data_IF_342323314684
#
_entry.id   IF_342323314684
#
_cell.length_a   1.000
_cell.length_b   1.000
_cell.length_c   1.000
_cell.angle_alpha   90.00
_cell.angle_beta   90.00
_cell.angle_gamma   90.00
#
_symmetry.space_group_name_H-M   'P 1'
#
loop_
_entity.id
_entity.type
_entity.pdbx_description
1 polymer ?
#
# COMPACT_ATOMS: atom_id res chain seq x y z
N UNK A 1 -30.55 46.96 -23.14
CA UNK A 1 -29.49 45.65 -24.17
C UNK A 1 -29.24 45.01 -23.18
N UNK A 2 -29.75 43.85 -23.39
CA UNK A 2 -29.38 42.37 -22.62
C UNK A 2 -28.57 41.70 -23.83
N UNK A 3 -27.45 41.20 -22.85
CA UNK A 3 -26.63 40.29 -23.22
C UNK A 3 -26.61 38.99 -21.92
N UNK A 4 -26.99 37.96 -22.65
CA UNK A 4 -26.78 36.76 -22.19
C UNK A 4 -25.80 35.94 -21.60
N UNK A 5 -25.34 35.42 -20.43
CA UNK A 5 -25.21 33.84 -20.04
C UNK A 5 -23.72 33.49 -20.65
N UNK A 6 -23.09 33.31 -19.61
CA UNK A 6 -22.66 31.87 -19.12
C UNK A 6 -22.12 31.83 -17.99
N UNK A 7 -22.61 30.20 -18.09
CA UNK A 7 -22.44 29.27 -16.95
C UNK A 7 -21.60 28.81 -17.25
N UNK A 8 -20.81 28.50 -16.28
CA UNK A 8 -19.35 27.98 -16.41
C UNK A 8 -19.13 27.30 -14.84
N UNK A 9 -19.22 25.98 -15.30
CA UNK A 9 -18.47 24.85 -13.96
C UNK A 9 -18.16 25.34 -12.75
N UNK A 10 -19.12 25.69 -11.78
CA UNK A 10 -18.37 24.97 -10.19
C UNK A 10 -18.04 23.09 -10.34
N UNK A 11 -16.47 23.10 -10.69
CA UNK A 11 -16.10 21.88 -10.02
C UNK A 11 -16.43 21.68 -9.00
N UNK A 12 -17.16 20.81 -8.66
CA UNK A 12 -17.84 20.61 -7.02
C UNK A 12 -16.48 19.04 -6.75
N UNK A 13 -15.03 19.68 -6.63
CA UNK A 13 -14.74 18.39 -6.32
C UNK A 13 -15.39 17.65 -5.09
N UNK A 14 -16.10 16.55 -5.22
CA UNK A 14 -16.32 16.09 -4.84
C UNK A 14 -15.31 14.92 -4.07
N UNK A 15 -14.68 15.00 -2.91
CA UNK A 15 -14.17 14.64 -1.82
C UNK A 15 -15.04 13.44 -1.53
N UNK A 16 -15.16 12.28 -2.56
CA UNK A 16 -16.08 11.71 -1.94
C UNK A 16 -15.55 11.06 -0.65
N UNK A 17 -15.96 11.30 0.17
CA UNK A 17 -16.10 10.48 1.74
C UNK A 17 -16.20 9.17 1.35
N UNK A 18 -15.34 8.47 1.24
CA UNK A 18 -15.53 6.81 0.96
C UNK A 18 -15.98 6.12 2.66
N UNK A 19 -17.37 6.44 2.74
CA UNK A 19 -18.51 6.04 3.56
C UNK A 19 -17.74 4.67 4.15
N UNK A 20 -16.68 4.78 4.88
CA UNK A 20 -16.46 3.32 5.83
C UNK A 20 -17.57 2.75 6.05
N UNK A 21 -17.44 1.73 5.03
CA UNK A 21 -19.23 1.06 5.02
C UNK A 21 -18.30 -0.35 6.16
N UNK A 22 -18.87 0.41 7.26
CA UNK A 22 -17.72 -0.42 8.40
C UNK A 22 -18.80 -1.45 9.04
N UNK A 23 -20.44 -1.95 8.02
CA UNK A 23 -21.65 -2.52 8.19
C UNK A 23 -21.36 -3.45 7.94
N UNK A 24 -19.90 -4.57 7.85
CA UNK A 24 -19.63 -6.05 6.94
C UNK A 24 -19.15 -6.89 8.43
N UNK A 25 -19.09 -6.97 9.76
CA UNK A 25 -18.76 -7.74 10.86
C UNK A 25 -20.01 -8.15 11.40
N UNK A 26 -20.92 -8.56 10.78
CA UNK A 26 -21.86 -9.75 11.59
C UNK A 26 -21.19 -10.89 11.73
N UNK A 27 -20.60 -11.03 12.70
CA UNK A 27 -19.95 -12.44 13.26
C UNK A 27 -18.69 -12.67 12.80
N UNK A 28 -17.58 -12.15 12.71
CA UNK A 28 -16.40 -12.30 12.71
C UNK A 28 -15.77 -12.15 13.93
N UNK A 29 -15.35 -12.99 15.13
CA UNK A 29 -14.78 -12.23 16.17
C UNK A 29 -13.25 -12.68 15.89
N UNK A 30 -12.69 -10.92 15.69
CA UNK A 30 -11.39 -11.19 15.76
C UNK A 30 -10.97 -10.67 16.69
N UNK A 31 -9.72 -11.72 16.81
CA UNK A 31 -8.77 -12.02 18.10
C UNK A 31 -7.38 -11.43 18.22
N UNK A 32 -6.79 -10.79 18.86
CA UNK A 32 -5.72 -10.51 18.81
C UNK A 32 -4.60 -11.33 18.63
N UNK A 33 -4.49 -12.83 18.81
CA UNK A 33 -3.87 -13.58 18.59
C UNK A 33 -3.90 -14.26 16.94
N UNK A 34 -5.01 -13.95 16.48
CA UNK A 34 -5.42 -14.24 15.07
C UNK A 34 -4.88 -13.25 14.25
N UNK A 35 -4.89 -11.99 14.69
CA UNK A 35 -4.46 -10.54 14.07
C UNK A 35 -2.92 -10.54 13.87
N UNK A 36 -2.01 -11.24 15.47
CA UNK A 36 -0.46 -11.50 15.24
C UNK A 36 -0.15 -12.27 14.14
N UNK A 37 -1.12 -13.56 14.57
CA UNK A 37 -0.48 -15.44 13.41
C UNK A 37 -0.40 -14.39 11.56
N UNK A 38 -1.67 -13.68 11.18
CA UNK A 38 -1.83 -12.93 10.54
C UNK A 38 -0.97 -12.18 9.85
N UNK A 39 -0.54 -11.22 10.65
CA UNK A 39 0.33 -10.35 10.29
C UNK A 39 2.19 -11.04 9.96
N UNK A 40 2.71 -12.07 11.01
CA UNK A 40 3.48 -12.73 10.96
C UNK A 40 3.67 -13.25 9.21
N UNK A 41 2.20 -13.98 9.06
CA UNK A 41 2.24 -14.95 7.72
C UNK A 41 2.66 -14.04 6.54
N UNK A 42 1.76 -12.55 6.40
CA UNK A 42 1.71 -11.57 5.44
C UNK A 42 3.36 -11.07 5.65
N UNK A 43 4.27 -10.61 6.67
CA UNK A 43 5.10 -10.40 6.71
C UNK A 43 6.22 -11.53 5.88
N UNK A 44 6.03 -12.36 6.32
CA UNK A 44 6.86 -13.45 5.06
C UNK A 44 6.90 -13.33 3.98
N UNK A 45 4.81 -13.49 3.67
CA UNK A 45 4.77 -13.41 2.18
C UNK A 45 5.51 -11.98 1.41
N UNK A 46 5.94 -10.86 2.47
CA UNK A 46 6.48 -9.84 1.63
C UNK A 46 7.97 -9.64 2.09
N UNK A 47 8.68 -10.58 2.74
CA UNK A 47 9.88 -10.86 2.76
C UNK A 47 10.63 -11.87 1.33
N UNK A 48 9.71 -12.77 1.27
CA UNK A 48 9.71 -13.73 -0.20
C UNK A 48 9.06 -12.94 -1.62
N UNK A 49 8.83 -11.51 -1.56
CA UNK A 49 8.36 -11.11 -2.81
C UNK A 49 7.63 -11.24 -3.15
N UNK A 50 6.26 -12.29 -2.61
CA UNK A 50 5.13 -12.74 -3.46
C UNK A 50 3.64 -11.70 -3.15
N UNK A 51 3.97 -11.15 -2.51
CA UNK A 51 3.11 -9.68 -2.15
C UNK A 51 3.19 -8.80 -3.05
N UNK A 52 1.92 -8.21 -3.84
CA UNK A 52 2.33 -6.62 -4.51
C UNK A 52 2.16 -5.58 -3.58
N UNK A 53 2.84 -4.89 -3.58
CA UNK A 53 3.31 -3.23 -2.45
C UNK A 53 1.78 -2.85 -2.60
N UNK A 54 1.27 -2.31 -3.54
CA UNK A 54 -0.31 -1.70 -3.27
C UNK A 54 -1.20 -2.47 -2.58
N UNK A 55 -1.08 -3.70 -3.13
CA UNK A 55 -1.73 -4.58 -2.48
C UNK A 55 -1.53 -4.87 -0.70
N UNK A 56 -0.44 -4.97 -0.13
CA UNK A 56 0.02 -4.90 0.89
C UNK A 56 -0.02 -3.76 2.17
N UNK A 57 0.29 -2.38 1.52
CA UNK A 57 -0.30 -1.06 1.95
C UNK A 57 -1.69 -1.31 1.94
N UNK A 58 -2.61 -1.81 1.61
CA UNK A 58 -3.97 -1.70 1.32
C UNK A 58 -4.38 -2.55 2.48
N UNK A 59 -3.84 -3.93 2.81
CA UNK A 59 -4.17 -5.33 3.90
C UNK A 59 -3.09 -5.19 4.89
N UNK A 60 -2.28 -3.88 5.28
CA UNK A 60 -1.93 -3.33 6.53
C UNK A 60 -2.75 -1.94 6.90
N UNK A 61 -2.97 -1.36 6.25
CA UNK A 61 -4.51 -0.65 6.82
C UNK A 61 -5.57 -1.28 7.19
N UNK A 62 -6.18 -2.51 6.57
CA UNK A 62 -7.03 -3.16 7.07
C UNK A 62 -6.47 -3.90 8.60
N UNK A 63 -5.73 -4.50 8.94
CA UNK A 63 -5.47 -4.53 9.79
C UNK A 63 -4.89 -4.34 10.78
N UNK A 64 -4.55 -3.19 10.81
CA UNK A 64 -4.49 -1.79 11.95
C UNK A 64 -5.48 -0.86 12.22
N UNK A 65 -6.75 -1.09 11.27
CA UNK A 65 -7.99 -0.74 11.67
C UNK A 65 -9.08 -2.06 12.69
N UNK A 66 -8.55 -3.18 12.55
CA UNK A 66 -8.49 -4.47 13.26
C UNK A 66 -8.49 -4.28 14.41
N UNK A 67 -6.83 -4.31 14.61
CA UNK A 67 -5.99 -4.00 16.13
C UNK A 67 -6.38 -2.92 16.62
N UNK A 68 -7.12 -1.88 16.35
CA UNK A 68 -7.51 -0.70 16.65
C UNK A 68 -9.06 -1.43 17.51
N UNK A 69 -9.40 -2.15 16.60
CA UNK A 69 -11.10 -2.47 17.15
C UNK A 69 -10.89 -3.69 17.96
N UNK A 70 -9.86 -4.48 18.14
CA UNK A 70 -9.49 -5.33 19.36
C UNK A 70 -9.23 -4.71 20.45
N UNK A 71 -8.02 -4.05 20.43
CA UNK A 71 -7.49 -3.31 21.51
C UNK A 71 -8.51 -2.23 21.76
N UNK A 72 -9.46 -1.28 21.36
CA UNK A 72 -10.42 -0.21 22.00
C UNK A 72 -11.69 -0.99 22.27
N UNK A 73 -12.41 -1.69 21.83
CA UNK A 73 -13.76 -2.65 22.03
C UNK A 73 -14.17 -3.35 22.28
N UNK A 74 -13.15 -4.31 21.87
CA UNK A 74 -13.05 -5.94 22.55
C UNK A 74 -14.18 -6.14 23.75
N UNK A 75 -14.50 -7.59 24.19
CA UNK A 75 -15.05 -7.98 25.32
C UNK A 75 -14.71 -8.13 26.20
N UNK A 76 -13.31 -8.03 26.44
CA UNK A 76 -12.14 -7.99 27.41
C UNK A 76 -11.11 -6.71 26.70
N UNK A 77 -10.50 -6.33 27.82
CA UNK A 77 -9.10 -5.71 27.23
C UNK A 77 -8.08 -6.70 27.22
N UNK A 78 -7.23 -6.17 26.21
CA UNK A 78 -5.70 -7.09 26.06
C UNK A 78 -5.05 -6.82 27.21
N UNK A 79 -4.21 -7.82 27.72
CA UNK A 79 -3.30 -7.48 28.50
C UNK A 79 -1.79 -7.20 27.91
N UNK A 80 -1.04 -6.57 28.74
CA UNK A 80 0.09 -5.60 28.37
C UNK A 80 1.33 -6.10 27.65
N UNK A 81 0.92 -8.04 27.13
CA UNK A 81 2.03 -8.84 26.66
C UNK A 81 1.10 -9.07 25.05
N UNK A 82 -0.07 -9.13 25.21
CA UNK A 82 -0.93 -9.45 23.94
C UNK A 82 -0.83 -7.74 22.88
N UNK A 83 -1.20 -6.96 23.89
CA UNK A 83 -0.92 -5.74 23.40
C UNK A 83 0.75 -5.14 22.81
N UNK A 84 1.70 -5.82 23.27
CA UNK A 84 2.89 -5.19 23.04
C UNK A 84 3.39 -6.66 21.89
N UNK A 85 2.53 -7.57 21.73
CA UNK A 85 2.82 -8.58 20.88
C UNK A 85 2.40 -8.29 19.73
N UNK A 86 0.83 -7.85 19.77
CA UNK A 86 -0.14 -7.39 18.58
C UNK A 86 1.05 -6.29 17.86
N UNK A 87 1.32 -4.75 18.60
CA UNK A 87 2.20 -3.75 17.89
C UNK A 87 3.84 -4.30 17.16
N UNK A 88 4.36 -5.31 18.01
CA UNK A 88 4.78 -5.89 17.83
C UNK A 88 4.87 -6.79 16.03
N UNK A 89 4.01 -7.37 16.05
CA UNK A 89 3.34 -7.93 14.76
C UNK A 89 3.39 -6.88 13.37
N UNK A 90 2.43 -6.10 14.06
CA UNK A 90 2.04 -5.06 13.19
C UNK A 90 3.49 -4.02 12.41
N UNK A 91 4.68 -4.20 13.47
CA UNK A 91 5.61 -3.20 13.25
C UNK A 91 6.20 -4.35 12.10
N UNK A 92 6.55 -5.22 12.84
CA UNK A 92 7.51 -6.38 11.65
C UNK A 92 6.92 -6.27 10.40
N UNK A 93 5.19 -6.31 9.86
CA UNK A 93 4.41 -6.30 8.98
C UNK A 93 4.92 -4.85 8.22
N UNK A 94 4.76 -4.11 8.66
CA UNK A 94 5.12 -2.28 8.09
C UNK A 94 6.33 -2.55 7.86
N UNK A 95 7.49 -2.81 8.40
CA UNK A 95 9.01 -2.89 7.93
C UNK A 95 9.05 -3.52 6.80
N UNK A 96 8.18 -5.14 6.63
CA UNK A 96 8.66 -5.61 5.24
C UNK A 96 7.88 -5.15 4.20
N UNK A 97 6.90 -5.03 4.32
CA UNK A 97 6.08 -4.13 3.20
C UNK A 97 7.57 -2.69 2.68
N UNK A 98 7.74 -1.80 3.64
CA UNK A 98 8.74 -0.94 2.63
C UNK A 98 9.82 -1.44 2.51
N UNK A 99 10.50 -2.46 3.21
CA UNK A 99 11.94 -3.50 2.58
C UNK A 99 11.16 -3.52 0.94
N UNK A 100 9.92 -4.15 0.97
CA UNK A 100 9.61 -4.57 -0.30
C UNK A 100 9.37 -3.62 -1.39
N UNK A 101 8.94 -2.51 -0.83
CA UNK A 101 8.86 -1.41 -2.12
C UNK A 101 9.74 -1.19 -2.61
N UNK A 102 10.73 -0.66 -1.24
CA UNK A 102 12.57 -0.05 -1.75
C UNK A 102 12.99 -0.93 -2.30
N UNK A 103 13.18 -2.44 -2.62
CA UNK A 103 13.50 -3.45 -3.36
C UNK A 103 13.08 -3.48 -5.07
N UNK A 104 11.54 -3.22 -5.26
CA UNK A 104 10.86 -3.10 -6.05
C UNK A 104 11.28 -1.67 -7.15
N UNK A 105 11.56 -0.62 -6.23
CA UNK A 105 11.77 0.44 -6.46
C UNK A 105 13.31 0.23 -6.92
N UNK A 106 14.45 -0.36 -6.30
CA UNK A 106 15.64 -0.52 -6.98
C UNK A 106 16.00 -1.18 -7.98
N UNK A 107 14.89 -2.20 -8.28
CA UNK A 107 14.65 -3.18 -9.07
C UNK A 107 14.60 -2.54 -10.66
N UNK A 108 13.65 -1.34 -10.68
CA UNK A 108 13.22 -0.47 -11.48
C UNK A 108 14.21 0.49 -11.54
N UNK A 109 14.72 0.72 -11.49
CA UNK A 109 15.34 1.87 -11.23
C UNK A 109 17.03 1.17 -12.10
N UNK A 110 17.42 -0.10 -11.84
CA UNK A 110 18.32 -0.72 -12.57
C UNK A 110 18.07 -1.17 -14.11
N UNK A 111 16.55 -1.93 -14.26
CA UNK A 111 15.88 -1.72 -15.64
C UNK A 111 16.31 -0.48 -16.52
N UNK A 112 15.75 0.67 -15.84
CA UNK A 112 15.91 1.55 -16.62
C UNK A 112 17.46 1.80 -17.42
N UNK A 113 18.19 2.15 -15.98
CA UNK A 113 19.74 2.36 -16.67
C UNK A 113 20.58 1.50 -17.81
N UNK A 114 19.83 0.36 -17.75
CA UNK A 114 20.41 -1.03 -18.57
C UNK A 114 19.73 -0.46 -19.84
N UNK A 115 18.64 -0.05 -19.89
CA UNK A 115 17.73 0.12 -21.09
C UNK A 115 17.86 1.50 -21.99
N UNK A 116 18.34 2.80 -20.73
CA UNK A 116 19.58 4.04 -21.48
C UNK A 116 20.35 3.29 -21.77
N UNK A 117 21.31 2.75 -21.11
CA UNK A 117 22.55 2.43 -22.16
C UNK A 117 22.69 1.65 -23.10
N UNK A 118 21.57 0.56 -23.48
CA UNK A 118 21.26 -0.21 -24.92
C UNK A 118 20.56 0.70 -25.94
N UNK A 119 19.94 1.59 -25.32
CA UNK A 119 19.66 2.52 -26.41
C UNK A 119 20.46 3.92 -27.21
N UNK A 120 20.95 4.18 -26.12
CA UNK A 120 22.75 5.31 -26.95
C UNK A 120 23.54 4.44 -28.24
N UNK A 121 23.47 2.90 -28.50
CA UNK A 121 23.94 2.30 -29.03
C UNK A 121 23.65 2.62 -30.28
N UNK A 122 22.30 2.53 -30.56
CA UNK A 122 21.62 2.60 -31.23
C UNK A 122 21.55 4.08 -32.41
N UNK A 123 22.02 4.77 -31.49
CA UNK A 123 21.87 6.10 -32.01
C UNK A 123 23.24 6.67 -32.58
N UNK A 124 24.30 6.32 -32.56
CA UNK A 124 25.66 6.01 -33.01
C UNK A 124 26.05 5.53 -34.76
N UNK A 125 25.44 5.20 -34.70
CA UNK A 125 25.52 4.52 -36.65
C UNK A 125 24.60 5.11 -37.61
N UNK A 126 24.47 6.29 -37.86
CA UNK A 126 24.07 6.74 -39.16
C UNK A 126 24.67 8.28 -39.50
N UNK A 127 26.09 8.31 -39.92
CA UNK A 127 26.72 9.76 -40.82
C UNK A 127 27.88 9.54 -40.52
N UNK A 128 28.45 8.04 -41.55
CA UNK A 128 29.60 8.19 -42.65
C UNK A 128 29.25 8.63 -43.70
N UNK A 129 29.62 9.54 -44.63
CA UNK A 129 30.29 9.59 -46.06
C UNK A 129 29.34 8.99 -47.16
N UNK A 130 28.64 9.91 -47.71
CA UNK A 130 29.20 9.87 -49.46
C UNK A 130 29.15 11.15 -49.76
N UNK A 131 30.24 11.72 -50.60
CA UNK A 131 30.13 13.00 -51.77
C UNK A 131 29.64 14.18 -51.24
#
# INVERSE_FOLDING_TARGET
MEFRRARGAECQSGEKAVEDRDDLDGATQTTAGGLIRLASVIAGLAREGALDTRFGAKLFRRLDKEARRVSGRGPAPLDETEQAALLGALGELDLALRQRDAASLVAANARLRESDSSSNKRRKSKKDGDA
#
